data_IF_416414322417
#
_entry.id   IF_416414322417
#
_cell.length_a   1.000
_cell.length_b   1.000
_cell.length_c   1.000
_cell.angle_alpha   90.00
_cell.angle_beta   90.00
_cell.angle_gamma   90.00
#
_symmetry.space_group_name_H-M   'P 1'
#
loop_
_entity.id
_entity.type
_entity.pdbx_description
1 polymer ?
#
# COMPACT_ATOMS: atom_id res chain seq x y z
N UNK A 1 0.43 11.01 10.83
CA UNK A 1 -1.05 9.90 11.50
C UNK A 1 -1.58 9.84 9.64
N UNK A 2 -1.79 8.29 9.60
CA UNK A 2 -1.67 7.98 8.77
C UNK A 2 -4.10 7.90 8.29
N UNK A 3 -4.32 8.35 7.38
CA UNK A 3 -6.07 8.95 7.14
C UNK A 3 -6.04 7.67 5.86
N UNK A 4 -7.43 7.68 5.83
CA UNK A 4 -8.15 7.16 4.23
C UNK A 4 -7.61 8.09 3.31
N UNK A 5 -7.23 7.34 2.06
CA UNK A 5 -6.89 8.60 0.89
C UNK A 5 -5.68 8.55 1.10
N UNK A 6 -4.43 8.01 2.28
CA UNK A 6 -3.38 8.26 1.72
C UNK A 6 -2.73 7.14 1.55
N UNK A 7 -1.38 7.25 1.00
CA UNK A 7 -0.76 6.65 -0.08
C UNK A 7 0.32 6.08 1.53
N UNK A 8 0.74 4.84 1.31
CA UNK A 8 1.66 4.46 2.12
C UNK A 8 2.44 2.91 1.24
N UNK A 9 3.39 2.42 1.75
CA UNK A 9 4.61 1.57 1.50
C UNK A 9 4.30 0.51 2.29
N UNK A 10 4.32 -0.78 1.73
CA UNK A 10 4.64 -2.21 3.08
C UNK A 10 5.82 -2.13 3.59
N UNK A 11 5.98 -2.50 4.64
CA UNK A 11 6.89 -2.81 5.23
C UNK A 11 7.55 -3.89 5.41
N UNK A 12 6.80 -5.22 4.68
CA UNK A 12 7.09 -6.47 4.71
C UNK A 12 6.71 -7.03 3.06
N UNK A 13 6.78 -7.77 2.84
CA UNK A 13 6.94 -8.51 1.76
C UNK A 13 5.51 -9.91 2.20
N UNK A 14 4.37 -9.16 1.06
CA UNK A 14 3.06 -10.12 1.13
C UNK A 14 2.75 -11.63 -0.28
N UNK A 15 4.12 -12.46 -0.20
CA UNK A 15 4.60 -13.03 -1.35
C UNK A 15 3.31 -14.06 -1.96
N UNK A 16 2.31 -14.16 -0.78
CA UNK A 16 1.20 -14.96 -1.64
C UNK A 16 0.06 -14.05 -1.93
N UNK A 17 0.26 -13.15 -1.72
CA UNK A 17 -0.59 -11.43 -2.57
C UNK A 17 0.06 -11.33 -4.21
N UNK A 18 1.69 -11.45 -4.00
CA UNK A 18 2.03 -10.73 -5.14
C UNK A 18 2.84 -9.47 -4.94
N UNK A 19 2.60 -9.56 -3.80
CA UNK A 19 3.05 -7.91 -3.05
C UNK A 19 4.87 -7.76 -2.46
N UNK A 20 5.41 -7.16 -2.52
CA UNK A 20 6.49 -7.01 -1.87
C UNK A 20 6.52 -5.55 -1.60
N UNK A 21 7.81 -5.93 -0.09
CA UNK A 21 8.05 -4.73 0.66
C UNK A 21 7.81 -3.25 -0.54
N UNK A 22 7.76 -2.64 -0.15
CA UNK A 22 8.03 -1.12 -0.48
C UNK A 22 6.61 -0.82 -1.60
N UNK A 23 6.18 -1.59 -1.64
CA UNK A 23 4.90 -1.45 -2.81
C UNK A 23 3.74 -0.55 -2.21
N UNK A 24 3.61 0.60 -2.97
CA UNK A 24 2.48 1.16 -2.84
C UNK A 24 1.19 1.06 -3.21
N UNK A 25 0.39 1.37 -1.63
CA UNK A 25 -0.89 1.29 -1.75
C UNK A 25 -1.37 2.50 -1.31
N UNK A 26 -2.78 2.57 -1.23
CA UNK A 26 -3.82 3.45 -0.61
C UNK A 26 -4.51 2.77 -0.25
N UNK A 27 -4.90 3.59 1.14
CA UNK A 27 -5.82 3.67 2.75
C UNK A 27 -7.36 3.55 1.67
N UNK A 28 -7.51 2.50 1.86
CA UNK A 28 -9.31 2.63 1.89
C UNK A 28 -9.94 2.63 2.84
N UNK A 29 -10.13 2.09 3.98
CA UNK A 29 -10.53 2.44 5.36
C UNK A 29 -9.10 1.89 6.02
N UNK A 30 -9.58 2.88 7.37
CA UNK A 30 -8.89 2.87 8.36
C UNK A 30 -10.04 2.27 9.85
N UNK A 31 -9.06 1.33 10.25
CA UNK A 31 -10.06 -0.45 11.29
C UNK A 31 -9.06 0.01 12.37
N UNK A 32 -9.97 -0.49 13.54
CA UNK A 32 -8.84 -0.25 14.87
C UNK A 32 -8.16 -1.77 14.20
N UNK A 33 -6.86 -1.06 14.90
CA UNK A 33 -5.64 -1.41 15.29
C UNK A 33 -4.70 -1.51 13.43
N UNK A 34 -5.43 -1.32 12.45
CA UNK A 34 -5.04 -1.19 11.53
C UNK A 34 -5.51 -0.70 9.88
N UNK A 35 -5.69 -0.89 9.16
CA UNK A 35 -6.32 -0.58 7.79
C UNK A 35 -6.54 -1.29 6.69
N UNK A 36 -7.68 -1.03 6.11
CA UNK A 36 -7.51 -2.10 4.27
C UNK A 36 -6.80 -1.04 3.99
N UNK A 37 -5.89 -1.30 2.49
CA UNK A 37 -5.05 -1.47 1.72
C UNK A 37 -5.59 -1.77 0.58
N UNK A 38 -5.69 -0.34 -0.78
CA UNK A 38 -5.74 -1.03 -1.97
C UNK A 38 -4.92 -0.98 -2.33
N UNK A 39 -4.08 -1.92 -3.17
CA UNK A 39 -2.76 -2.25 -4.45
C UNK A 39 -3.55 -2.28 -5.80
N UNK A 40 -2.65 -1.18 -6.48
CA UNK A 40 -3.68 -1.13 -8.02
C UNK A 40 -2.47 -1.51 -8.79
N UNK A 41 -2.27 -1.82 -9.92
CA UNK A 41 -1.29 -2.06 -11.28
C UNK A 41 -1.64 -0.19 -11.91
N UNK A 42 -0.54 -0.05 -12.63
CA UNK A 42 -0.76 1.44 -13.26
C UNK A 42 -1.77 1.35 -14.10
N UNK A 43 -2.76 0.34 -14.75
CA UNK A 43 -3.74 0.20 -15.52
C UNK A 43 -4.76 0.76 -14.87
N UNK A 44 -4.91 1.10 -13.30
CA UNK A 44 -5.95 1.26 -12.81
C UNK A 44 -6.73 -0.21 -11.82
N UNK A 45 -6.14 -1.07 -12.34
CA UNK A 45 -7.03 -2.72 -11.90
C UNK A 45 -6.38 -2.73 -11.07
N UNK A 46 -7.44 -2.94 -9.71
CA UNK A 46 -7.39 -3.32 -8.48
C UNK A 46 -6.25 -4.87 -8.56
N UNK A 47 -5.18 -4.95 -7.64
CA UNK A 47 -4.59 -5.96 -7.63
C UNK A 47 -4.93 -6.67 -6.07
N UNK A 48 -5.12 -6.52 -5.59
CA UNK A 48 -5.27 -6.80 -4.35
C UNK A 48 -6.12 -5.76 -2.83
N UNK A 49 -6.65 -5.79 -2.12
CA UNK A 49 -7.81 -5.10 -1.24
C UNK A 49 -7.47 -6.11 0.63
N UNK A 50 -6.27 -5.42 0.91
CA UNK A 50 -5.79 -6.35 2.27
C UNK A 50 -5.72 -5.56 3.38
N UNK A 51 -5.97 -6.32 4.43
CA UNK A 51 -6.07 -5.89 5.81
C UNK A 51 -4.56 -5.99 6.64
N UNK A 52 -4.44 -4.69 7.08
CA UNK A 52 -2.84 -4.57 7.61
C UNK A 52 -2.77 -4.30 8.85
N UNK A 53 -1.92 -4.56 9.36
CA UNK A 53 -1.48 -3.99 10.79
C UNK A 53 -1.25 -2.67 10.54
N UNK A 54 -0.80 -1.95 11.64
CA UNK A 54 0.12 -0.27 11.57
C UNK A 54 1.27 -0.49 11.65
N UNK A 55 1.68 -1.67 12.00
CA UNK A 55 3.24 -1.57 11.78
C UNK A 55 3.75 -2.77 10.27
N UNK A 56 2.79 -2.48 9.43
CA UNK A 56 3.48 -3.24 8.64
C UNK A 56 3.16 -2.48 7.42
N UNK A 57 3.04 -0.96 7.45
CA UNK A 57 2.88 -0.47 6.81
C UNK A 57 3.73 1.08 6.61
N UNK A 58 4.28 2.00 6.17
CA UNK A 58 4.45 3.33 6.65
C UNK A 58 3.87 4.38 5.68
N UNK A 59 3.50 5.48 6.14
CA UNK A 59 3.88 6.70 5.30
C UNK A 59 4.40 7.03 4.61
N UNK A 60 4.00 7.29 3.06
CA UNK A 60 4.99 7.92 2.21
C UNK A 60 5.40 9.83 2.21
N UNK A 61 6.37 9.80 2.44
CA UNK A 61 6.58 11.74 2.07
C UNK A 61 6.48 11.94 0.47
N UNK A 62 6.17 12.98 -0.02
CA UNK A 62 6.23 13.56 -0.69
C UNK A 62 7.25 13.13 -1.57
N UNK A 63 8.50 13.23 -1.08
CA UNK A 63 9.79 12.94 -2.04
C UNK A 63 9.86 11.58 -2.54
N UNK A 64 9.13 10.34 -1.40
CA UNK A 64 9.42 9.13 -1.93
C UNK A 64 8.35 8.59 -3.33
N UNK A 65 7.19 9.61 -3.34
CA UNK A 65 5.78 9.07 -3.98
C UNK A 65 6.65 8.63 -5.61
N UNK A 66 7.72 9.50 -6.40
CA UNK A 66 7.98 9.23 -7.67
C UNK A 66 9.14 8.21 -7.78
N UNK A 67 10.04 8.03 -6.74
CA UNK A 67 10.54 6.77 -6.93
C UNK A 67 10.50 5.47 -6.02
N UNK A 68 8.98 5.45 -5.34
CA UNK A 68 8.83 4.28 -4.73
C UNK A 68 8.24 3.35 -6.16
N UNK A 69 8.85 1.95 -5.98
CA UNK A 69 7.64 1.23 -6.67
C UNK A 69 6.55 0.86 -6.56
N UNK A 70 5.53 1.22 -7.40
CA UNK A 70 4.39 1.28 -7.38
C UNK A 70 4.16 0.46 -8.48
N UNK A 71 3.08 -0.81 -8.19
CA UNK A 71 2.74 -1.43 -8.34
C UNK A 71 2.67 -1.49 -10.32
N UNK A 72 3.83 -2.00 -11.31
CA UNK A 72 3.57 -2.27 -12.56
C UNK A 72 2.84 -2.91 -13.61
N UNK A 73 1.96 -2.95 -14.39
CA UNK A 73 1.73 -3.92 -14.91
C UNK A 73 2.95 -4.50 -15.93
N UNK A 74 3.87 -3.84 -16.27
CA UNK A 74 4.83 -4.61 -16.91
C UNK A 74 5.65 -4.74 -16.07
#
# INVERSE_FOLDING_TARGET
MIREHDLVALRIDLTEKGLAKDDVGTIVLVVRGGYEVEFVTQTGETVAIVGLKRGQVRPLTSREIPHTRIMKAS
#
